data_IF_773074606820
#
_entry.id   IF_773074606820
#
_cell.length_a   1.000
_cell.length_b   1.000
_cell.length_c   1.000
_cell.angle_alpha   90.00
_cell.angle_beta   90.00
_cell.angle_gamma   90.00
#
_symmetry.space_group_name_H-M   'P 1'
#
loop_
_entity.id
_entity.type
_entity.pdbx_description
1 polymer ?
#
# COMPACT_ATOMS: atom_id res chain seq x y z
N UNK A 1 18.42 5.04 17.79
CA UNK A 1 17.86 4.63 16.62
C UNK A 1 18.22 3.44 15.75
N UNK A 2 17.74 2.22 15.47
CA UNK A 2 18.29 1.22 14.99
C UNK A 2 18.42 1.48 13.78
N UNK A 3 19.52 0.67 12.69
CA UNK A 3 19.42 1.06 11.57
C UNK A 3 20.37 2.20 10.78
N UNK A 4 20.70 3.25 12.12
CA UNK A 4 21.61 4.39 11.32
C UNK A 4 23.01 4.06 10.56
N UNK A 5 23.58 2.24 10.79
CA UNK A 5 25.16 2.47 10.59
C UNK A 5 25.25 3.02 12.00
N UNK A 6 27.23 2.51 11.52
CA UNK A 6 27.62 2.34 13.06
C UNK A 6 28.43 3.70 13.71
N UNK A 7 27.80 4.52 13.23
CA UNK A 7 28.80 5.74 12.89
C UNK A 7 29.35 6.40 14.61
N UNK A 8 28.20 6.05 15.27
CA UNK A 8 28.65 6.94 16.74
C UNK A 8 28.97 5.60 17.57
N UNK A 9 29.29 4.85 17.50
CA UNK A 9 29.65 3.43 18.60
C UNK A 9 28.41 3.26 19.69
N UNK A 10 27.40 3.24 19.19
CA UNK A 10 26.03 2.31 19.67
C UNK A 10 25.52 1.03 19.38
N UNK A 11 25.24 0.62 20.20
CA UNK A 11 24.90 -0.99 20.29
C UNK A 11 24.57 -1.27 19.20
N UNK A 12 24.41 -2.29 18.34
CA UNK A 12 24.33 -3.05 17.24
C UNK A 12 22.96 -3.75 17.95
N UNK A 13 21.82 -3.17 17.12
CA UNK A 13 20.35 -3.89 17.17
C UNK A 13 20.72 -5.21 16.35
N UNK A 14 20.46 -6.22 16.35
CA UNK A 14 20.28 -7.22 15.40
C UNK A 14 18.42 -7.96 15.72
N UNK A 15 17.71 -7.22 16.27
CA UNK A 15 16.21 -7.34 16.74
C UNK A 15 15.17 -6.13 15.93
N UNK A 16 13.97 -6.72 15.48
CA UNK A 16 12.83 -6.14 14.93
C UNK A 16 11.54 -5.91 15.49
N UNK A 17 11.07 -4.72 15.54
CA UNK A 17 9.85 -4.85 16.33
C UNK A 17 8.61 -4.84 15.20
N UNK A 18 7.48 -5.62 15.46
CA UNK A 18 6.21 -5.51 14.52
C UNK A 18 5.48 -4.91 15.22
N UNK A 19 4.72 -3.40 14.56
CA UNK A 19 4.03 -2.02 15.13
C UNK A 19 2.29 -2.99 14.51
N UNK A 20 1.18 -2.74 15.22
CA UNK A 20 0.19 -3.00 14.77
C UNK A 20 -0.70 -1.75 15.28
N UNK A 21 -1.06 -1.02 13.47
CA UNK A 21 -1.71 0.31 14.13
C UNK A 21 -2.72 0.04 14.39
N UNK A 22 -3.59 1.22 15.15
CA UNK A 22 -4.60 1.18 16.19
C UNK A 22 -5.74 0.47 14.94
N UNK A 23 -5.90 1.03 13.70
CA UNK A 23 -7.13 0.85 12.82
C UNK A 23 -7.44 -0.99 12.87
N UNK A 24 -6.25 -1.73 13.10
CA UNK A 24 -6.07 -3.24 13.34
C UNK A 24 -7.12 -4.07 14.61
N UNK A 25 -7.63 -2.38 15.05
CA UNK A 25 -8.48 -3.36 16.55
C UNK A 25 -9.74 -2.54 16.50
N UNK A 26 -10.60 -1.79 15.20
CA UNK A 26 -11.51 -1.25 14.86
C UNK A 26 -12.71 -2.37 14.73
N UNK A 27 -12.01 -3.56 14.41
CA UNK A 27 -13.82 -4.63 13.95
C UNK A 27 -12.80 -5.13 13.00
N UNK A 28 -13.52 -5.98 12.22
CA UNK A 28 -13.58 -6.86 10.96
C UNK A 28 -12.91 -5.74 9.85
N UNK A 29 -11.37 -6.30 9.49
CA UNK A 29 -11.19 -5.90 8.23
C UNK A 29 -11.98 -6.47 6.94
N UNK A 30 -12.51 -5.33 5.98
CA UNK A 30 -12.89 -5.61 4.63
C UNK A 30 -12.43 -6.96 3.64
N UNK A 31 -12.93 -7.84 3.59
CA UNK A 31 -12.16 -8.92 2.49
C UNK A 31 -11.75 -7.94 1.25
N UNK A 32 -10.83 -8.70 0.29
CA UNK A 32 -11.30 -8.13 -1.62
C UNK A 32 -10.93 -9.10 -1.97
N UNK A 33 -10.93 -9.12 -3.58
CA UNK A 33 -11.04 -10.71 -3.85
C UNK A 33 -11.35 -10.54 -5.45
N UNK A 34 -10.83 -11.14 -6.20
CA UNK A 34 -11.24 -10.92 -7.83
C UNK A 34 -10.38 -9.74 -8.49
N UNK A 35 -9.51 -8.94 -7.63
CA UNK A 35 -8.97 -8.13 -8.10
C UNK A 35 -7.92 -8.77 -9.24
N UNK A 36 -7.40 -8.13 -10.35
CA UNK A 36 -6.23 -9.00 -11.66
C UNK A 36 -5.40 -8.39 -10.89
N UNK A 37 -4.25 -9.44 -11.50
CA UNK A 37 -2.97 -9.37 -10.98
C UNK A 37 -1.91 -8.01 -11.98
N UNK A 38 -2.66 -7.47 -12.88
CA UNK A 38 -1.71 -6.84 -13.83
C UNK A 38 -2.79 -5.84 -14.19
N UNK A 39 -2.68 -4.50 -13.65
CA UNK A 39 -3.30 -3.39 -14.37
C UNK A 39 -2.75 -2.29 -15.16
N UNK A 40 -3.35 -2.01 -16.38
CA UNK A 40 -2.24 -0.91 -17.13
C UNK A 40 -2.69 0.89 -16.41
N UNK A 41 -2.14 1.43 -16.66
CA UNK A 41 -2.47 3.09 -16.38
C UNK A 41 -3.50 3.14 -16.85
N UNK A 42 -4.65 4.34 -16.62
CA UNK A 42 -6.07 4.55 -16.93
C UNK A 42 -7.07 3.32 -17.23
N UNK A 43 -6.70 2.62 -16.71
CA UNK A 43 -7.74 1.23 -17.12
C UNK A 43 -8.64 1.32 -15.50
N UNK A 44 -9.64 0.91 -15.96
CA UNK A 44 -10.34 0.64 -14.85
C UNK A 44 -10.45 -0.87 -14.84
N UNK A 45 -10.21 -1.15 -13.40
CA UNK A 45 -10.77 -3.13 -13.31
C UNK A 45 -11.61 -2.64 -11.78
N UNK A 46 -12.19 -3.83 -11.98
CA UNK A 46 -12.97 -4.54 -10.40
C UNK A 46 -12.50 -5.30 -9.69
N UNK A 47 -13.27 -5.25 -8.36
CA UNK A 47 -12.79 -6.35 -7.76
C UNK A 47 -14.12 -6.54 -6.15
N UNK A 48 -13.98 -7.56 -5.59
CA UNK A 48 -15.01 -7.53 -4.98
C UNK A 48 -14.75 -7.53 -3.36
N UNK A 49 -15.41 -7.35 -2.13
CA UNK A 49 -15.77 -6.97 -1.26
C UNK A 49 -16.77 -6.78 -0.28
N UNK A 50 -16.87 -7.52 0.47
CA UNK A 50 -17.94 -7.82 2.24
C UNK A 50 -18.24 -6.53 2.85
N UNK A 51 -17.22 -5.08 2.52
CA UNK A 51 -17.58 -4.12 3.03
C UNK A 51 -17.83 -2.82 2.76
N UNK A 52 -18.74 -1.80 3.09
CA UNK A 52 -18.51 -0.43 2.61
C UNK A 52 -17.44 0.21 2.72
N UNK A 53 -16.98 0.56 1.64
CA UNK A 53 -15.45 0.87 1.50
C UNK A 53 -15.59 2.98 1.19
N UNK A 54 -14.56 3.44 2.21
CA UNK A 54 -15.05 5.12 1.95
C UNK A 54 -13.48 5.24 0.98
N UNK A 55 -12.68 4.10 1.00
CA UNK A 55 -11.08 4.76 0.62
C UNK A 55 -10.47 3.20 -0.44
N UNK A 56 -9.75 3.58 -1.65
CA UNK A 56 -9.22 2.39 -2.25
C UNK A 56 -7.93 3.20 -2.72
N UNK A 57 -6.91 2.53 -2.37
CA UNK A 57 -5.49 3.36 -2.14
C UNK A 57 -4.36 2.12 -2.87
N UNK A 58 -3.40 2.26 -3.52
CA UNK A 58 -2.33 1.92 -4.35
C UNK A 58 -0.73 1.99 -3.59
N UNK A 59 -0.69 1.03 -2.67
CA UNK A 59 1.21 1.32 -1.76
C UNK A 59 1.89 0.88 -2.52
N UNK A 60 3.09 1.24 -3.18
CA UNK A 60 4.38 1.04 -3.00
C UNK A 60 5.63 0.17 -2.27
N UNK A 61 5.60 -0.97 -2.09
CA UNK A 61 6.62 -1.46 -1.30
C UNK A 61 7.58 -0.34 -1.17
N UNK A 62 8.20 -0.32 -0.16
CA UNK A 62 9.29 0.76 0.61
C UNK A 62 10.70 -0.03 0.30
N UNK A 63 11.45 0.72 0.47
CA UNK A 63 13.26 0.54 0.15
C UNK A 63 13.69 1.49 1.19
N UNK A 64 14.40 1.08 2.52
CA UNK A 64 14.52 2.04 3.17
C UNK A 64 16.22 1.62 3.50
N UNK A 65 16.98 2.22 3.17
CA UNK A 65 18.36 2.12 4.24
C UNK A 65 19.19 3.92 4.57
N UNK A 66 19.43 3.71 5.84
CA UNK A 66 20.29 5.20 6.24
C UNK A 66 19.07 5.94 6.34
N UNK A 67 18.04 5.90 6.61
CA UNK A 67 16.62 6.93 6.65
C UNK A 67 16.21 7.54 5.62
N UNK A 68 16.71 6.50 4.24
CA UNK A 68 16.12 7.29 2.60
C UNK A 68 15.55 5.87 2.07
N UNK A 69 14.18 6.11 1.66
CA UNK A 69 13.26 5.83 0.67
C UNK A 69 12.84 6.43 -0.35
N UNK A 70 13.35 6.06 -1.36
CA UNK A 70 12.96 6.68 -2.38
C UNK A 70 11.24 5.77 -3.74
N UNK A 71 11.36 4.57 -2.50
CA UNK A 71 10.38 3.77 -2.88
C UNK A 71 8.72 3.83 -2.83
N UNK A 72 8.66 3.97 -1.53
CA UNK A 72 7.16 4.13 -0.84
C UNK A 72 6.43 5.03 -1.65
N UNK A 73 5.30 5.00 -1.63
CA UNK A 73 4.05 5.58 -2.91
C UNK A 73 3.40 5.52 -2.23
N UNK A 74 2.11 6.30 -1.99
CA UNK A 74 0.91 5.82 -1.33
C UNK A 74 -0.27 6.46 -2.17
N UNK A 75 -0.55 5.89 -3.31
CA UNK A 75 -1.57 6.45 -4.35
C UNK A 75 -3.30 6.42 -3.63
N UNK A 76 -4.17 7.25 -3.39
CA UNK A 76 -5.43 7.37 -3.65
C UNK A 76 -5.94 7.04 -4.71
N UNK A 77 -7.15 6.17 -5.08
CA UNK A 77 -8.00 5.77 -6.40
C UNK A 77 -9.39 6.04 -6.46
N UNK A 78 -10.06 6.89 -7.39
CA UNK A 78 -11.28 6.94 -7.87
C UNK A 78 -11.56 5.74 -8.04
N UNK A 79 -12.71 5.30 -7.29
CA UNK A 79 -13.88 4.06 -7.55
C UNK A 79 -15.23 4.39 -6.71
N UNK A 80 -16.22 3.80 -7.22
CA UNK A 80 -16.94 3.85 -7.24
C UNK A 80 -17.77 1.67 -6.69
N UNK A 81 -18.50 1.97 -5.91
CA UNK A 81 -19.11 0.79 -5.26
C UNK A 81 -20.38 0.15 -5.74
N UNK A 82 -20.74 -0.76 -6.22
CA UNK A 82 -22.18 -0.95 -6.24
C UNK A 82 -22.47 -2.26 -5.78
N UNK A 83 -23.00 -2.33 -4.76
CA UNK A 83 -23.32 -3.62 -3.65
C UNK A 83 -21.89 -4.06 -3.29
N UNK A 84 -21.63 -5.54 -3.37
CA UNK A 84 -20.11 -5.92 -3.42
C UNK A 84 -18.79 -5.40 -4.48
N UNK A 85 -19.72 -5.16 -5.38
CA UNK A 85 -18.52 -4.93 -6.47
C UNK A 85 -17.68 -3.63 -6.44
N UNK A 86 -16.69 -3.41 -6.47
CA UNK A 86 -15.85 -1.89 -7.03
C UNK A 86 -15.73 -1.80 -8.19
N UNK A 87 -15.42 -0.80 -9.00
CA UNK A 87 -14.97 -0.11 -10.14
C UNK A 87 -13.95 0.76 -9.80
N UNK A 88 -12.81 0.56 -10.39
CA UNK A 88 -11.54 1.30 -9.65
C UNK A 88 -10.53 1.74 -10.91
N UNK A 89 -10.36 2.82 -10.73
CA UNK A 89 -9.40 3.41 -12.02
C UNK A 89 -7.93 3.65 -11.67
N UNK A 90 -7.47 2.98 -12.40
CA UNK A 90 -6.23 3.18 -12.40
C UNK A 90 -5.18 4.09 -12.55
N UNK A 91 -3.94 4.32 -11.44
CA UNK A 91 -3.34 5.50 -12.02
C UNK A 91 -2.95 6.10 -13.16
N UNK A 92 -2.79 7.82 -13.48
CA UNK A 92 -2.79 8.22 -14.72
C UNK A 92 -1.77 7.82 -16.15
N UNK A 93 -0.21 7.66 -15.36
CA UNK A 93 1.07 7.53 -15.81
C UNK A 93 1.47 7.32 -15.04
N UNK A 94 2.87 6.42 -15.50
CA UNK A 94 4.30 6.07 -14.89
C UNK A 94 4.51 7.22 -14.53
N UNK A 95 4.53 8.44 -14.17
CA UNK A 95 5.41 9.59 -13.32
C UNK A 95 4.65 9.17 -12.08
N UNK A 96 3.44 9.33 -12.13
CA UNK A 96 2.17 9.52 -11.03
C UNK A 96 2.92 8.00 -10.04
N UNK A 97 2.73 6.46 -10.82
CA UNK A 97 3.05 5.52 -10.80
C UNK A 97 4.22 4.81 -11.51
N UNK A 98 5.12 4.68 -10.90
CA UNK A 98 6.30 3.74 -11.87
C UNK A 98 5.78 2.53 -11.19
N UNK A 99 5.82 1.95 -12.71
CA UNK A 99 6.09 0.55 -13.28
C UNK A 99 6.54 -0.41 -11.82
N UNK A 100 5.72 -1.61 -11.44
CA UNK A 100 6.12 -2.35 -10.47
C UNK A 100 4.85 -2.76 -9.69
N UNK A 101 5.23 -4.08 -8.51
CA UNK A 101 4.06 -4.28 -7.78
C UNK A 101 3.75 -3.33 -6.92
N UNK A 102 2.56 -2.94 -6.23
CA UNK A 102 1.66 -2.81 -5.44
C UNK A 102 1.07 -3.23 -4.66
N UNK A 103 0.70 -2.79 -3.84
CA UNK A 103 -0.16 -3.21 -2.46
C UNK A 103 -1.52 -2.84 -2.92
#
# INVERSE_FOLDING_TARGET
>A
MAGSGDSYGGPNQTTAELFEPPYLFKGARPSLTGAPTVVAHVASFSATTNGTIAKVSMVRAGADTHQFDEDTRFLNLPFTQNGNQLSITAPANANVAPPGYYM
#
